data_IF_670980424552
#
_entry.id   IF_670980424552
#
_cell.length_a   1.000
_cell.length_b   1.000
_cell.length_c   1.000
_cell.angle_alpha   90.00
_cell.angle_beta   90.00
_cell.angle_gamma   90.00
#
_symmetry.space_group_name_H-M   'P 1'
#
loop_
_entity.id
_entity.type
_entity.pdbx_description
1 polymer ?
#
# COMPACT_ATOMS: atom_id res chain seq x y z
N UNK A 1 -28.31 11.50 -2.22
CA UNK A 1 -26.94 10.46 -2.88
C UNK A 1 -25.94 10.81 -2.44
N UNK A 2 -25.65 9.43 -2.13
CA UNK A 2 -23.97 9.34 -1.26
C UNK A 2 -23.18 9.69 -2.51
N UNK A 3 -21.60 9.77 -2.04
CA UNK A 3 -20.41 9.94 -2.72
C UNK A 3 -20.08 8.61 -3.74
N UNK A 4 -20.19 8.72 -4.82
CA UNK A 4 -19.63 7.58 -5.70
C UNK A 4 -18.18 7.51 -5.95
N UNK A 5 -17.95 5.93 -5.64
CA UNK A 5 -16.20 6.25 -6.25
C UNK A 5 -15.82 7.26 -7.40
N UNK A 6 -16.62 7.53 -8.43
CA UNK A 6 -15.87 8.49 -9.52
C UNK A 6 -16.28 9.93 -8.91
N UNK A 7 -16.76 10.39 -7.90
CA UNK A 7 -16.75 11.50 -7.16
C UNK A 7 -15.46 11.44 -6.41
N UNK A 8 -15.94 10.05 -5.70
CA UNK A 8 -14.33 10.46 -4.82
C UNK A 8 -12.72 10.44 -5.79
N UNK A 9 -12.81 9.83 -6.89
CA UNK A 9 -11.58 10.19 -7.53
C UNK A 9 -11.80 11.59 -7.45
N UNK A 10 -12.57 12.52 -8.49
CA UNK A 10 -12.74 13.61 -9.33
C UNK A 10 -12.01 14.63 -8.02
N UNK A 11 -12.51 14.46 -6.61
CA UNK A 11 -12.47 15.37 -5.55
C UNK A 11 -11.16 15.31 -5.38
N UNK A 12 -10.26 13.97 -5.02
CA UNK A 12 -8.84 13.53 -4.83
C UNK A 12 -8.11 13.84 -5.94
N UNK A 13 -8.31 14.12 -6.75
CA UNK A 13 -7.58 15.03 -7.96
C UNK A 13 -7.84 16.11 -8.33
N UNK A 14 -8.67 16.72 -7.61
CA UNK A 14 -9.15 18.49 -7.97
C UNK A 14 -9.44 18.73 -9.36
N UNK A 15 -9.12 17.71 -10.50
CA UNK A 15 -9.83 17.96 -11.47
C UNK A 15 -10.69 17.12 -12.05
N UNK A 16 -11.39 17.65 -12.89
CA UNK A 16 -12.62 16.84 -14.32
C UNK A 16 -12.11 15.65 -14.45
N UNK A 17 -12.20 14.32 -13.81
CA UNK A 17 -11.79 12.80 -14.74
C UNK A 17 -13.12 12.74 -15.46
N UNK A 18 -12.40 11.94 -16.93
CA UNK A 18 -13.67 11.51 -17.76
C UNK A 18 -13.47 9.79 -16.94
N UNK A 19 -14.65 9.22 -17.29
CA UNK A 19 -14.94 7.80 -16.95
C UNK A 19 -13.80 7.00 -17.46
N UNK A 20 -13.23 6.85 -18.70
CA UNK A 20 -12.10 6.29 -18.84
C UNK A 20 -10.74 6.27 -18.02
N UNK A 21 -10.61 7.69 -17.76
CA UNK A 21 -9.27 8.15 -16.80
C UNK A 21 -9.75 6.99 -15.22
N UNK A 22 -10.72 7.20 -14.70
CA UNK A 22 -11.47 6.95 -13.92
C UNK A 22 -11.39 4.83 -13.51
N UNK A 23 -11.38 4.56 -14.85
CA UNK A 23 -11.41 3.28 -14.98
C UNK A 23 -9.85 2.83 -15.06
N UNK A 24 -9.11 3.45 -15.64
CA UNK A 24 -7.51 2.96 -15.92
C UNK A 24 -7.24 3.11 -14.26
N UNK A 25 -7.46 3.78 -13.31
CA UNK A 25 -7.05 4.49 -11.99
C UNK A 25 -7.58 2.74 -10.82
N UNK A 26 -8.50 2.80 -11.23
CA UNK A 26 -9.49 1.24 -10.73
C UNK A 26 -8.77 -0.14 -11.01
N UNK A 27 -8.55 0.10 -12.10
CA UNK A 27 -7.66 -1.42 -13.08
C UNK A 27 -6.68 -1.42 -11.88
N UNK A 28 -6.13 -0.56 -12.42
CA UNK A 28 -4.23 -0.77 -11.15
C UNK A 28 -4.57 -0.87 -9.70
N UNK A 29 -5.29 -0.83 -9.10
CA UNK A 29 -5.54 -1.66 -8.18
C UNK A 29 -6.42 -2.51 -7.82
N UNK A 30 -6.71 -3.71 -8.92
CA UNK A 30 -7.52 -4.46 -9.23
C UNK A 30 -8.79 -4.77 -8.43
N UNK A 31 -9.66 -3.28 -9.39
CA UNK A 31 -10.88 -2.92 -9.02
C UNK A 31 -11.90 -2.92 -10.79
N UNK A 32 -12.74 -4.01 -10.71
CA UNK A 32 -13.36 -3.95 -12.11
C UNK A 32 -13.77 -2.68 -11.98
N UNK A 33 -13.41 -1.59 -13.14
CA UNK A 33 -13.94 -0.27 -13.22
C UNK A 33 -15.61 -0.38 -13.38
N UNK A 34 -15.74 -1.12 -14.15
CA UNK A 34 -17.55 -1.11 -14.90
C UNK A 34 -18.40 -1.33 -13.50
N UNK A 35 -17.74 -1.96 -12.58
CA UNK A 35 -18.59 -2.40 -11.52
C UNK A 35 -18.47 -1.27 -10.29
N UNK A 36 -17.47 -0.50 -10.15
CA UNK A 36 -16.92 0.18 -9.18
C UNK A 36 -17.00 2.01 -9.32
N UNK A 37 -16.73 2.23 -11.05
CA UNK A 37 -16.74 3.78 -10.93
C UNK A 37 -17.76 4.37 -10.96
N UNK A 38 -19.41 4.17 -11.01
CA UNK A 38 -20.84 4.26 -10.09
C UNK A 38 -21.21 4.30 -8.76
N UNK A 39 -20.43 3.07 -8.67
CA UNK A 39 -21.36 2.60 -6.88
C UNK A 39 -20.79 3.58 -5.81
N UNK A 40 -21.97 3.23 -5.00
CA UNK A 40 -21.74 4.38 -3.85
C UNK A 40 -20.64 3.73 -2.42
N UNK A 41 -20.12 4.96 -1.95
CA UNK A 41 -19.08 4.31 -0.97
C UNK A 41 -20.27 4.44 0.17
N UNK A 42 -20.41 3.18 0.58
CA UNK A 42 -21.01 2.86 2.32
C UNK A 42 -20.75 1.75 2.82
N UNK A 43 -21.29 1.38 3.55
CA UNK A 43 -21.20 0.08 4.76
C UNK A 43 -21.61 -1.29 3.77
N UNK A 44 -21.71 -1.30 2.03
CA UNK A 44 -21.92 -2.24 1.30
C UNK A 44 -20.39 -2.97 0.60
N UNK A 45 -19.45 -1.96 0.72
CA UNK A 45 -18.22 -1.99 0.38
C UNK A 45 -17.10 -3.03 1.73
N UNK A 46 -16.60 -3.94 1.47
CA UNK A 46 -15.90 -4.78 2.28
C UNK A 46 -14.37 -3.80 2.54
N UNK A 47 -13.77 -4.02 3.50
CA UNK A 47 -12.71 -3.30 4.29
C UNK A 47 -11.70 -3.29 2.78
N UNK A 48 -11.44 -4.49 2.63
CA UNK A 48 -10.65 -4.41 1.09
C UNK A 48 -10.83 -3.94 -0.07
N UNK A 49 -11.87 -3.42 -0.30
CA UNK A 49 -12.20 -2.60 -1.33
C UNK A 49 -12.66 -1.03 -1.22
N UNK A 50 -12.49 -1.15 0.14
CA UNK A 50 -12.66 0.34 0.71
C UNK A 50 -10.81 0.64 0.50
N UNK A 51 -10.15 -0.51 1.17
CA UNK A 51 -8.76 0.03 0.97
C UNK A 51 -7.65 0.16 -0.67
N UNK A 52 -8.38 -0.44 -0.96
CA UNK A 52 -8.27 -0.78 -2.60
C UNK A 52 -8.51 0.97 -3.63
N UNK A 53 -9.74 1.44 -2.74
CA UNK A 53 -10.19 2.72 -3.40
C UNK A 53 -9.09 3.82 -2.80
N UNK A 54 -9.28 3.83 -1.42
CA UNK A 54 -7.90 5.00 -0.80
C UNK A 54 -7.05 5.18 -1.43
N UNK A 55 -6.18 3.88 -1.83
CA UNK A 55 -4.76 3.66 -2.69
C UNK A 55 -5.68 4.01 -4.10
N UNK A 56 -6.17 4.15 -4.03
CA UNK A 56 -6.55 4.38 -5.82
C UNK A 56 -6.65 6.27 -6.06
N UNK A 57 -7.12 6.52 -5.00
CA UNK A 57 -7.05 7.95 -4.99
C UNK A 57 -5.87 8.63 -4.59
N UNK A 58 -5.09 8.30 -3.44
CA UNK A 58 -3.42 8.66 -3.99
C UNK A 58 -2.63 8.50 -5.14
N UNK A 59 -2.77 7.18 -5.53
CA UNK A 59 -2.43 6.89 -7.19
C UNK A 59 -3.02 8.16 -8.11
N UNK A 60 -4.33 8.76 -8.16
CA UNK A 60 -5.10 9.33 -9.02
C UNK A 60 -4.40 10.93 -8.48
N UNK A 61 -3.94 11.20 -7.69
CA UNK A 61 -3.48 12.37 -7.15
C UNK A 61 -2.01 12.76 -7.41
N UNK A 62 -1.35 11.37 -7.44
CA UNK A 62 0.02 11.74 -8.07
C UNK A 62 1.23 12.50 -7.13
N UNK A 63 0.87 12.37 -6.17
CA UNK A 63 1.84 13.33 -4.99
C UNK A 63 3.36 13.19 -4.88
N UNK A 64 3.97 13.86 -4.50
CA UNK A 64 5.45 14.22 -4.30
C UNK A 64 5.78 13.32 -3.64
N UNK A 65 5.07 12.96 -2.77
CA UNK A 65 5.08 12.27 -1.47
C UNK A 65 4.01 11.59 -0.80
N UNK A 66 4.17 9.84 -1.07
CA UNK A 66 2.77 9.29 -0.45
C UNK A 66 3.08 8.47 0.74
N UNK A 67 2.41 8.41 1.93
CA UNK A 67 2.55 7.46 2.91
C UNK A 67 1.93 6.57 3.11
N UNK A 68 1.95 5.23 3.54
CA UNK A 68 1.14 3.99 3.40
C UNK A 68 1.03 3.59 4.80
N UNK A 69 0.79 3.36 5.65
CA UNK A 69 0.32 2.56 6.46
C UNK A 69 -0.26 1.09 6.71
N UNK A 70 0.47 0.75 6.84
CA UNK A 70 0.11 -1.60 6.50
C UNK A 70 -1.35 -1.50 5.41
N UNK A 71 -0.71 -0.80 4.60
CA UNK A 71 -1.79 -1.26 2.79
C UNK A 71 -2.17 -2.36 2.69
N UNK A 72 -1.75 -3.20 3.23
CA UNK A 72 -1.74 -4.60 3.50
C UNK A 72 -3.11 -5.78 4.11
N UNK A 73 -3.37 -4.20 5.64
CA UNK A 73 -4.04 -4.91 6.56
C UNK A 73 -5.19 -5.43 5.46
N UNK A 74 -6.00 -6.68 5.45
CA UNK A 74 -7.54 -6.59 5.46
C UNK A 74 -7.90 -6.74 3.66
N UNK A 75 -6.39 -7.10 2.71
CA UNK A 75 -6.70 -7.18 1.54
C UNK A 75 -6.15 -9.15 1.67
N UNK A 76 -7.18 -9.23 0.75
CA UNK A 76 -6.64 -11.11 0.11
C UNK A 76 -5.51 -11.22 -0.70
N UNK A 77 -4.66 -12.57 -0.32
CA UNK A 77 -3.65 -12.53 -1.51
C UNK A 77 -3.73 -12.36 -2.62
N UNK A 78 -4.75 -12.62 -3.50
CA UNK A 78 -4.80 -12.09 -4.93
C UNK A 78 -4.93 -10.86 -4.96
N UNK A 79 -5.82 -10.05 -4.05
CA UNK A 79 -5.17 -8.66 -4.21
C UNK A 79 -4.29 -7.71 -3.97
N UNK A 80 -3.44 -8.92 -2.86
CA UNK A 80 -1.95 -8.15 -2.14
C UNK A 80 -0.88 -8.31 -3.45
N UNK A 81 -0.97 -9.31 -4.59
CA UNK A 81 -0.17 -8.99 -5.45
C UNK A 81 -0.09 -7.91 -6.79
N UNK A 82 -1.48 -7.52 -6.78
CA UNK A 82 -1.88 -5.78 -7.62
C UNK A 82 -1.35 -5.04 -6.90
N UNK A 83 -1.33 -4.95 -5.14
CA UNK A 83 -0.50 -4.32 -4.36
C UNK A 83 0.63 -4.33 -5.03
N UNK A 84 1.38 -4.57 -4.56
CA UNK A 84 2.79 -4.77 -5.08
C UNK A 84 3.72 -4.41 -6.22
N UNK A 85 2.43 -4.77 -7.41
CA UNK A 85 2.88 -4.27 -8.85
C UNK A 85 2.06 -2.37 -8.70
N UNK A 86 0.99 -2.43 -8.14
CA UNK A 86 1.26 -0.43 -7.90
C UNK A 86 2.24 0.57 -7.19
N UNK A 87 2.52 -0.57 -6.28
CA UNK A 87 3.99 0.29 -5.80
C UNK A 87 5.24 -0.10 -6.70
N UNK A 88 5.34 -0.57 -7.13
CA UNK A 88 6.33 -1.06 -8.32
C UNK A 88 6.03 0.49 -9.86
N UNK A 89 4.76 0.36 -9.51
CA UNK A 89 4.46 1.43 -10.95
C UNK A 89 4.64 2.46 -10.15
N UNK A 90 3.97 3.10 -8.87
CA UNK A 90 4.56 4.54 -8.76
C UNK A 90 5.98 4.89 -8.69
N UNK A 91 6.47 3.64 -7.82
CA UNK A 91 8.18 4.03 -7.87
C UNK A 91 8.81 4.35 -9.65
N UNK A 92 8.07 3.90 -10.40
CA UNK A 92 8.75 3.99 -11.91
C UNK A 92 7.82 5.39 -12.82
N UNK A 93 6.28 5.51 -12.29
CA UNK A 93 5.94 6.55 -12.89
C UNK A 93 6.02 8.18 -11.95
N UNK A 94 6.41 8.23 -11.20
CA UNK A 94 6.52 9.03 -9.91
C UNK A 94 7.48 9.59 -9.97
N UNK A 95 7.95 10.78 -10.21
CA UNK A 95 9.47 11.28 -9.80
C UNK A 95 9.11 12.03 -7.76
N UNK A 96 8.22 11.36 -7.24
CA UNK A 96 8.30 11.24 -5.89
C UNK A 96 8.60 10.42 -5.21
N UNK A 97 8.43 10.46 -3.77
CA UNK A 97 8.95 8.90 -2.80
C UNK A 97 7.34 8.76 -2.14
N UNK A 98 7.57 7.13 -2.12
CA UNK A 98 6.92 6.64 -1.74
C UNK A 98 7.12 5.93 -0.60
N UNK A 99 6.55 5.79 0.66
CA UNK A 99 7.04 6.04 2.32
C UNK A 99 5.81 4.41 2.71
N UNK A 100 5.97 3.24 2.80
CA UNK A 100 5.27 2.25 2.98
C UNK A 100 6.16 1.43 4.45
N UNK A 101 4.74 1.15 5.55
CA UNK A 101 5.00 1.27 7.03
C UNK A 101 4.41 -0.32 6.68
N UNK A 102 5.46 -1.92 6.87
CA UNK A 102 4.52 -2.79 6.66
C UNK A 102 5.44 -3.85 7.50
N UNK A 103 5.14 -5.03 7.70
CA UNK A 103 5.96 -5.80 8.49
C UNK A 103 5.77 -7.05 7.30
N UNK A 104 4.82 -6.63 5.97
CA UNK A 104 4.96 -8.23 4.40
C UNK A 104 6.49 -8.21 4.22
N UNK A 105 7.03 -9.23 4.33
CA UNK A 105 8.39 -9.95 3.34
C UNK A 105 8.07 -9.03 1.94
N UNK A 106 7.36 -9.23 1.53
CA UNK A 106 7.04 -9.17 0.07
C UNK A 106 6.66 -7.64 -0.39
N UNK A 107 6.52 -6.74 0.72
CA UNK A 107 6.43 -5.42 0.54
C UNK A 107 8.21 -4.69 0.78
N UNK A 108 8.46 -5.44 1.56
CA UNK A 108 10.04 -4.26 2.29
C UNK A 108 10.88 -5.62 1.01
N UNK A 109 10.54 -6.83 0.11
CA UNK A 109 11.47 -7.11 -1.29
C UNK A 109 11.31 -5.99 -2.17
N UNK A 110 10.49 -5.25 -2.28
CA UNK A 110 10.67 -4.34 -3.48
C UNK A 110 11.13 -2.95 -3.38
N UNK A 111 11.31 -2.60 -1.92
CA UNK A 111 11.64 -1.12 -1.11
C UNK A 111 12.99 -0.87 -1.98
N UNK A 112 13.60 0.33 -2.41
CA UNK A 112 15.19 0.56 -2.38
C UNK A 112 15.73 0.58 -1.24
N UNK A 113 15.25 1.09 0.00
CA UNK A 113 15.85 0.72 1.08
C UNK A 113 14.82 1.12 2.32
N UNK A 114 15.31 -0.12 3.24
CA UNK A 114 14.62 0.08 4.40
C UNK A 114 15.34 0.73 5.71
N UNK A 115 13.93 1.29 6.65
CA UNK A 115 14.12 1.62 7.91
C UNK A 115 13.91 0.77 8.94
N UNK A 116 14.88 0.32 9.42
CA UNK A 116 14.29 -0.39 10.97
C UNK A 116 14.10 0.23 12.14
N UNK A 117 12.96 0.71 12.48
CA UNK A 117 12.35 1.08 13.89
C UNK A 117 12.34 0.23 14.91
N UNK A 118 12.94 1.06 16.26
CA UNK A 118 12.61 -0.09 17.18
C UNK A 118 12.52 0.90 18.90
N UNK A 119 11.51 0.63 19.49
CA UNK A 119 11.18 1.63 20.55
C UNK A 119 11.31 2.79 20.07
N UNK A 120 10.42 3.34 19.45
CA UNK A 120 10.71 4.34 18.58
C UNK A 120 11.44 5.11 18.29
N UNK A 121 12.68 4.63 18.08
CA UNK A 121 13.84 5.20 17.44
C UNK A 121 14.86 4.58 16.31
N UNK A 122 15.24 5.20 15.49
CA UNK A 122 15.73 4.70 14.15
C UNK A 122 17.00 3.87 14.54
N UNK A 123 16.66 2.43 14.26
CA UNK A 123 17.65 1.49 14.74
C UNK A 123 18.95 1.18 14.16
N UNK A 124 18.27 0.82 12.16
CA UNK A 124 19.09 0.98 11.27
C UNK A 124 18.28 1.26 9.77
N UNK A 125 19.17 2.25 9.18
CA UNK A 125 18.34 2.29 7.33
C UNK A 125 19.77 1.14 6.78
N UNK A 126 19.06 1.00 5.67
CA UNK A 126 19.74 -0.01 4.44
C UNK A 126 19.55 -0.53 3.34
N UNK A 127 20.47 -1.21 2.26
CA UNK A 127 19.68 -1.21 1.06
C UNK A 127 18.72 -2.77 1.75
N UNK A 128 17.84 -2.51 0.91
CA UNK A 128 17.27 -4.04 0.89
C UNK A 128 17.97 -5.42 1.19
N UNK A 129 18.90 -5.66 0.05
CA UNK A 129 19.46 -7.13 0.72
C UNK A 129 20.24 -7.52 1.98
N UNK A 130 20.72 -6.25 2.54
CA UNK A 130 21.54 -5.97 3.86
C UNK A 130 20.30 -6.07 5.45
N UNK A 131 19.40 -5.39 4.78
CA UNK A 131 17.89 -5.35 5.55
C UNK A 131 17.33 -6.33 5.54
N UNK A 132 17.25 -7.31 4.97
CA UNK A 132 16.51 -8.79 4.36
C UNK A 132 17.16 -10.02 5.35
N UNK A 133 18.77 -9.74 5.30
CA UNK A 133 19.00 -10.67 5.82
C UNK A 133 19.10 -10.58 7.06
N UNK A 134 19.41 -8.92 7.74
CA UNK A 134 19.37 -8.88 9.12
C UNK A 134 17.96 -9.02 10.16
N UNK A 135 16.87 -8.84 9.15
CA UNK A 135 15.10 -9.07 9.83
C UNK A 135 14.85 -10.23 9.64
N UNK A 136 15.43 -11.52 8.85
CA UNK A 136 15.46 -13.12 8.63
C UNK A 136 15.88 -13.42 9.87
N UNK A 137 17.17 -13.29 10.40
CA UNK A 137 18.01 -13.59 10.95
C UNK A 137 17.97 -13.16 12.87
N UNK A 138 17.02 -12.27 12.83
CA UNK A 138 17.05 -12.22 14.01
C UNK A 138 15.87 -12.83 14.81
N UNK A 139 16.41 -13.88 15.25
CA UNK A 139 15.54 -14.55 16.20
C UNK A 139 13.97 -14.43 16.56
N UNK A 140 12.84 -14.96 16.22
CA UNK A 140 11.71 -14.54 16.94
C UNK A 140 11.81 -13.98 18.15
N UNK A 141 10.62 -13.49 18.94
CA UNK A 141 10.86 -12.97 20.50
C UNK A 141 10.54 -14.61 21.32
N UNK A 142 10.10 -15.71 21.18
CA UNK A 142 9.80 -16.52 21.61
C UNK A 142 11.11 -17.63 22.02
N UNK A 143 12.09 -17.56 20.93
CA UNK A 143 13.20 -18.20 21.66
C UNK A 143 13.99 -17.86 22.42
N UNK A 144 13.63 -16.73 22.76
CA UNK A 144 15.08 -15.75 23.51
C UNK A 144 14.58 -16.42 25.36
N UNK A 145 13.33 -17.06 25.59
CA UNK A 145 12.91 -17.18 27.00
C UNK A 145 13.29 -19.33 27.09
N UNK A 146 14.01 -19.23 26.39
CA UNK A 146 14.36 -20.87 26.67
C UNK A 146 15.97 -20.86 27.00
N UNK A 147 17.05 -19.47 26.60
CA UNK A 147 18.13 -19.82 27.64
C UNK A 147 18.53 -19.71 28.15
N UNK A 148 17.70 -19.19 29.50
CA UNK A 148 18.25 -18.29 30.63
C UNK A 148 18.10 -19.02 31.59
N UNK A 149 17.64 -20.06 31.51
CA UNK A 149 17.13 -21.39 32.18
C UNK A 149 17.95 -22.90 32.07
N UNK A 150 19.49 -22.83 31.82
CA UNK A 150 20.24 -23.86 32.16
C UNK A 150 21.69 -23.12 32.85
#
# INVERSE_FOLDING_TARGET
>A
KGITVFDLLNIATGKKLNKKEACTILSKVGLCALEYVDREINDSLSGGELKRIEIATVIARNPKMAIFDEPEAGIDLWSFQNLTEVFKDLEMESQGITLVISHQERILQIADQIVLLEQGKLKKVGSKKEMLKLILQEPRCCQRKELEHE
#
